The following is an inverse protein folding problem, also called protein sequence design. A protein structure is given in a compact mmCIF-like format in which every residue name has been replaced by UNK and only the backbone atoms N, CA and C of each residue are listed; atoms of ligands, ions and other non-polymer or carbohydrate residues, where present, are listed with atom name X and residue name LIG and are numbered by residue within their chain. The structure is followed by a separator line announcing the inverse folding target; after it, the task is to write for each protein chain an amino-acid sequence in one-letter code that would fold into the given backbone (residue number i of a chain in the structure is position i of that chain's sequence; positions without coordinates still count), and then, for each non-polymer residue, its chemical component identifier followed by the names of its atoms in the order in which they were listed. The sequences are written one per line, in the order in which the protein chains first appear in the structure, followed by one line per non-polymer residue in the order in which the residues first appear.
data_IF_915501021257
#
_entry.id   IF_915501021257
#
_cell.length_a   1.000
_cell.length_b   1.000
_cell.length_c   1.000
_cell.angle_alpha   90.00
_cell.angle_beta   90.00
_cell.angle_gamma   90.00
#
_symmetry.space_group_name_H-M   'P 1'
#
loop_
_entity.id
_entity.type
_entity.pdbx_description
1 polymer ?
#
# COMPACT_ATOMS: atom_id res chain seq x y z
N UNK A 1 5.33 30.53 2.75
CA UNK A 1 4.79 29.68 3.60
C UNK A 1 5.79 28.42 2.48
N UNK A 2 6.42 27.13 3.47
CA UNK A 2 6.78 26.19 2.90
C UNK A 2 5.54 24.98 2.22
N UNK A 3 5.53 24.72 1.48
CA UNK A 3 4.47 23.57 0.79
C UNK A 3 5.06 22.40 1.32
N UNK A 4 4.70 22.39 2.54
CA UNK A 4 4.81 20.53 3.09
C UNK A 4 4.23 19.55 1.93
N UNK A 5 4.84 19.25 0.87
CA UNK A 5 4.58 18.27 -0.19
C UNK A 5 5.59 17.14 0.92
N UNK A 6 4.30 15.73 1.00
CA UNK A 6 5.02 14.96 1.83
C UNK A 6 5.87 14.58 0.63
N UNK A 7 7.44 13.93 1.36
CA UNK A 7 8.46 13.43 0.41
C UNK A 7 8.00 11.96 0.00
N UNK A 8 8.09 11.59 -1.57
CA UNK A 8 8.21 10.56 -2.00
C UNK A 8 8.37 9.28 -1.12
N UNK A 9 7.58 8.58 -0.91
CA UNK A 9 7.40 7.45 0.41
C UNK A 9 8.09 8.11 1.41
N UNK A 10 7.65 8.93 2.43
CA UNK A 10 8.01 9.21 3.62
C UNK A 10 6.93 8.08 4.58
N UNK A 11 7.88 7.79 5.32
CA UNK A 11 7.97 6.86 6.30
C UNK A 11 6.44 7.20 7.13
N UNK A 12 6.45 8.34 7.31
CA UNK A 12 5.32 9.20 8.28
C UNK A 12 3.94 8.54 7.46
N UNK A 13 4.26 8.27 6.32
CA UNK A 13 2.61 8.23 5.35
C UNK A 13 2.45 6.90 4.96
N UNK A 14 3.35 6.01 5.86
CA UNK A 14 3.40 4.51 5.68
C UNK A 14 2.06 3.70 5.59
N UNK A 15 1.34 4.03 7.15
CA UNK A 15 -0.50 3.78 7.27
C UNK A 15 -1.11 3.99 6.12
N UNK A 16 -0.89 5.57 6.05
CA UNK A 16 -1.89 5.91 5.02
C UNK A 16 -1.86 5.09 3.52
N UNK A 17 -0.53 5.10 3.08
CA UNK A 17 -0.17 4.13 1.95
C UNK A 17 -0.79 2.51 2.10
N UNK A 18 -0.73 1.94 3.68
CA UNK A 18 -1.30 0.74 3.27
C UNK A 18 -2.51 0.80 3.50
N UNK A 19 -3.48 1.53 3.74
CA UNK A 19 -4.48 2.09 3.86
C UNK A 19 -5.15 2.14 2.48
N UNK A 20 -4.24 3.14 1.27
CA UNK A 20 -4.92 2.93 0.15
C UNK A 20 -4.58 2.34 -0.45
N UNK A 21 -3.99 1.07 -0.17
CA UNK A 21 -3.57 -0.12 -1.28
C UNK A 21 -4.63 -1.01 -0.78
N UNK A 22 -4.79 -1.00 0.07
CA UNK A 22 -5.60 -2.49 0.36
C UNK A 22 -7.29 -1.97 0.13
N UNK A 23 -7.09 -0.48 -0.02
CA UNK A 23 -8.95 0.23 -0.56
C UNK A 23 -8.72 -0.08 -1.77
N UNK A 24 -7.38 0.19 -2.55
CA UNK A 24 -7.37 0.10 -4.01
C UNK A 24 -7.65 -1.56 -4.83
N UNK A 25 -7.36 -2.36 -4.07
CA UNK A 25 -7.49 -4.00 -4.19
C UNK A 25 -8.61 -4.17 -3.88
N UNK A 26 -9.61 -4.34 -2.92
CA UNK A 26 -10.72 -4.16 -2.33
C UNK A 26 -11.59 -3.91 -3.81
N UNK A 27 -11.30 -2.39 -3.99
CA UNK A 27 -11.95 -1.63 -4.89
C UNK A 27 -11.92 -2.73 -6.37
N UNK A 28 -10.95 -2.93 -6.82
CA UNK A 28 -9.99 -3.52 -7.99
C UNK A 28 -11.03 -5.38 -7.84
N UNK A 29 -11.23 -5.73 -6.64
CA UNK A 29 -11.67 -7.07 -6.73
C UNK A 29 -13.34 -6.61 -6.70
N UNK A 30 -13.89 -5.98 -6.46
CA UNK A 30 -15.31 -5.57 -6.85
C UNK A 30 -15.42 -5.46 -8.20
N UNK A 31 -14.81 -4.72 -9.17
CA UNK A 31 -14.63 -4.53 -10.48
C UNK A 31 -14.23 -6.00 -11.20
N UNK A 32 -13.78 -6.84 -10.68
CA UNK A 32 -12.96 -8.01 -11.45
C UNK A 32 -14.20 -8.95 -11.25
N UNK A 33 -15.00 -8.62 -10.51
CA UNK A 33 -16.86 -9.35 -10.72
C UNK A 33 -17.48 -8.91 -12.07
N UNK A 34 -17.16 -8.31 -12.44
CA UNK A 34 -17.68 -7.76 -13.65
C UNK A 34 -17.00 -7.85 -14.80
N UNK A 35 -15.23 -7.76 -14.45
CA UNK A 35 -14.37 -8.01 -15.41
C UNK A 35 -14.68 -9.16 -16.46
N UNK A 36 -13.92 -9.21 -17.57
CA UNK A 36 -14.17 -10.71 -18.68
C UNK A 36 -12.96 -10.51 -19.00
N UNK A 37 -12.37 -11.99 -19.57
CA UNK A 37 -11.08 -12.23 -20.53
C UNK A 37 -9.68 -11.10 -20.08
N UNK A 38 -9.05 -10.54 -20.48
CA UNK A 38 -7.83 -9.69 -20.59
C UNK A 38 -8.50 -8.36 -19.60
N UNK A 39 -9.20 -7.86 -19.51
CA UNK A 39 -9.25 -7.08 -18.44
C UNK A 39 -9.45 -7.66 -16.62
N UNK A 40 -10.09 -8.75 -16.87
CA UNK A 40 -9.99 -9.52 -15.66
C UNK A 40 -8.40 -10.50 -14.34
N UNK A 41 -7.73 -10.40 -16.07
CA UNK A 41 -6.40 -11.10 -15.97
C UNK A 41 -5.70 -9.77 -15.64
N UNK A 42 -6.03 -8.73 -15.88
CA UNK A 42 -5.01 -7.56 -15.66
C UNK A 42 -4.90 -6.99 -14.39
N UNK A 43 -6.30 -6.88 -13.79
CA UNK A 43 -7.18 -6.92 -12.75
C UNK A 43 -6.37 -7.29 -11.56
N UNK A 44 -6.34 -8.81 -11.71
CA UNK A 44 -5.78 -10.17 -10.64
C UNK A 44 -4.25 -9.96 -10.83
N UNK A 45 -3.64 -9.47 -11.95
CA UNK A 45 -2.23 -9.28 -12.12
C UNK A 45 -1.80 -7.70 -11.00
N UNK A 46 -2.65 -7.07 -10.94
CA UNK A 46 -2.53 -5.66 -10.53
C UNK A 46 -2.46 -6.14 -8.95
N UNK A 47 -3.90 -6.97 -8.53
CA UNK A 47 -4.07 -6.78 -7.05
C UNK A 47 -2.40 -8.16 -6.58
N UNK A 48 -2.55 -9.12 -7.01
CA UNK A 48 -1.00 -9.55 -7.02
C UNK A 48 0.36 -8.72 -6.26
N UNK A 49 0.56 -7.74 -7.47
CA UNK A 49 1.43 -6.64 -6.80
C UNK A 49 1.04 -6.10 -5.55
N UNK A 50 -0.32 -5.94 -5.34
CA UNK A 50 -0.61 -5.08 -4.29
C UNK A 50 -0.44 -5.68 -3.08
N UNK A 51 -0.77 -7.50 -2.97
CA UNK A 51 -0.67 -8.24 -2.01
C UNK A 51 0.83 -8.02 -2.17
N UNK A 52 1.95 -7.80 -2.62
CA UNK A 52 3.24 -7.81 -2.42
C UNK A 52 3.73 -6.47 -1.25
N UNK A 53 2.56 -5.27 -2.32
CA UNK A 53 3.31 -3.97 -1.94
C UNK A 53 2.72 -3.88 -0.40
N UNK A 54 1.26 -4.41 0.09
CA UNK A 54 0.65 -4.20 1.26
C UNK A 54 2.07 -5.51 2.40
N UNK A 55 2.22 -6.52 1.76
CA UNK A 55 3.69 -7.80 2.69
C UNK A 55 5.39 -6.15 3.41
N UNK A 56 5.45 -5.73 2.18
CA UNK A 56 6.24 -4.72 2.14
C UNK A 56 5.95 -3.66 3.48
N UNK A 57 4.97 -2.99 3.17
CA UNK A 57 4.34 -1.85 3.95
C UNK A 57 4.11 -2.10 5.68
N UNK A 58 4.10 -3.59 5.41
CA UNK A 58 3.54 -3.83 6.70
C UNK A 58 4.81 -4.28 7.61
N UNK A 59 5.93 -4.73 6.86
CA UNK A 59 6.93 -4.81 7.75
C UNK A 59 7.80 -3.43 8.06
N UNK A 60 7.98 -2.47 6.89
CA UNK A 60 8.27 -1.22 6.85
C UNK A 60 7.94 -0.47 8.10
N UNK A 61 6.45 -0.85 8.54
CA UNK A 61 5.73 -0.29 9.64
C UNK A 61 6.30 -0.80 10.88
N UNK A 62 6.25 -1.94 10.80
CA UNK A 62 7.06 -2.78 11.66
C UNK A 62 7.96 -2.59 12.18
N UNK A 63 9.13 -2.47 11.47
CA UNK A 63 10.56 -1.73 11.80
C UNK A 63 10.61 -0.21 12.21
N UNK A 64 9.36 0.32 11.50
CA UNK A 64 9.43 1.81 12.21
C UNK A 64 9.24 2.07 13.79
N UNK A 65 7.95 0.95 13.88
CA UNK A 65 7.78 0.78 15.47
C UNK A 65 8.56 0.18 16.16
N UNK A 66 9.40 -0.58 15.96
CA UNK A 66 10.64 -1.20 16.67
C UNK A 66 11.81 -0.29 16.89
N UNK A 67 11.71 0.83 15.75
CA UNK A 67 12.96 1.64 15.83
C UNK A 67 12.68 2.80 16.77
N UNK A 68 11.19 2.83 17.04
CA UNK A 68 10.88 3.85 18.09
C UNK A 68 10.38 2.97 19.15
N UNK A 69 10.34 1.90 19.57
CA UNK A 69 10.68 1.32 20.74
C UNK A 69 11.87 1.39 21.60
N UNK A 70 12.81 0.97 20.47
CA UNK A 70 14.57 0.54 20.92
C UNK A 70 15.10 2.16 21.23
N UNK A 71 14.47 3.44 20.67
CA UNK A 71 15.19 5.15 21.32
C UNK A 71 15.77 5.15 19.84
N UNK A 72 15.52 4.39 18.78
CA UNK A 72 16.59 5.00 17.67
C UNK A 72 16.66 6.02 17.07
N UNK A 73 15.45 6.88 17.32
CA UNK A 73 14.89 7.89 16.81
C UNK A 73 14.49 8.83 17.49
#
# INVERSE_FOLDING_TARGET
MAKNYPKPNDPADNKVRLNKTISNMEAAEDAMKFAEGKEFEQIKKKNERRAESIEDLKEEISEEDKSRINGYL
#
